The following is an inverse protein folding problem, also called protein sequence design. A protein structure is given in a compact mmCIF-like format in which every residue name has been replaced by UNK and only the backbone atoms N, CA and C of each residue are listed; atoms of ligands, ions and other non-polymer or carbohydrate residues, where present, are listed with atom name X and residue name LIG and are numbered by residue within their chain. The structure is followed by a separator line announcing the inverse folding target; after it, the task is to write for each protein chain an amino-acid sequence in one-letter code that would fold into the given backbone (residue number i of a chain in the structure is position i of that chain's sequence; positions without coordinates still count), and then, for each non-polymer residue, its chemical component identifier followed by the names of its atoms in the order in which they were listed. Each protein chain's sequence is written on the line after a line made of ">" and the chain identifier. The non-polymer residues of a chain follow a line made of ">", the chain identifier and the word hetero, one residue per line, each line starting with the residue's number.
data_IF_328750481129
#
_entry.id   IF_328750481129
#
_cell.length_a   1.000
_cell.length_b   1.000
_cell.length_c   1.000
_cell.angle_alpha   90.00
_cell.angle_beta   90.00
_cell.angle_gamma   90.00
#
_symmetry.space_group_name_H-M   'P 1'
#
loop_
_entity.id
_entity.type
_entity.pdbx_description
1 polymer ?
#
# COMPACT_ATOMS: atom_id res chain seq x y z
N UNK A 1 4.47 4.37 8.68
CA UNK A 1 4.41 2.99 8.51
C UNK A 1 4.06 2.77 6.69
N UNK A 2 3.21 3.85 6.54
CA UNK A 2 3.11 4.49 4.96
C UNK A 2 4.95 4.93 4.67
N UNK A 3 5.34 5.44 5.27
CA UNK A 3 7.16 6.06 4.14
C UNK A 3 8.07 4.59 5.00
N UNK A 4 7.56 3.77 5.67
CA UNK A 4 8.43 2.57 5.48
C UNK A 4 8.39 1.83 4.50
N UNK A 5 7.09 1.96 3.94
CA UNK A 5 6.27 1.34 2.97
C UNK A 5 6.87 1.53 1.74
N UNK A 6 7.09 3.00 1.35
CA UNK A 6 7.65 3.72 0.20
C UNK A 6 9.03 3.75 0.04
N UNK A 7 9.88 3.61 1.16
CA UNK A 7 11.02 3.29 1.35
C UNK A 7 11.56 2.00 1.33
N UNK A 8 10.76 1.59 1.33
CA UNK A 8 11.33 -0.30 0.81
C UNK A 8 11.08 -0.33 -0.93
N UNK A 9 9.92 0.03 -1.09
CA UNK A 9 9.39 0.40 -2.64
C UNK A 9 10.55 0.91 -3.60
N UNK A 10 11.03 2.18 -3.21
CA UNK A 10 12.14 2.97 -3.74
C UNK A 10 13.82 2.13 -4.01
N UNK A 11 14.03 1.75 -2.23
CA UNK A 11 14.88 0.93 -2.51
C UNK A 11 14.72 -0.14 -2.72
N UNK A 12 14.06 -0.89 -3.39
CA UNK A 12 13.57 -2.74 -4.51
C UNK A 12 13.89 -3.69 -3.10
N UNK A 13 13.72 -3.09 -1.71
CA UNK A 13 13.19 -4.38 -0.91
C UNK A 13 12.00 -4.62 -0.88
N UNK A 14 12.08 -5.04 -1.41
CA UNK A 14 10.53 -6.11 -2.11
C UNK A 14 10.03 -6.94 -0.67
N UNK A 15 10.80 -7.78 0.10
CA UNK A 15 10.56 -8.59 1.31
C UNK A 15 10.37 -7.79 2.09
N UNK A 16 11.02 -6.71 2.33
CA UNK A 16 10.60 -5.68 3.49
C UNK A 16 9.13 -4.97 3.35
N UNK A 17 8.95 -4.28 1.79
CA UNK A 17 7.91 -4.02 1.43
C UNK A 17 6.53 -4.55 1.29
N UNK A 18 6.68 -6.04 1.51
CA UNK A 18 5.54 -7.61 1.32
C UNK A 18 5.24 -7.61 3.07
N UNK A 19 6.49 -7.36 3.92
CA UNK A 19 6.19 -7.87 5.45
C UNK A 19 5.08 -6.45 5.65
N UNK A 20 4.97 -5.14 5.24
CA UNK A 20 4.33 -4.24 5.80
C UNK A 20 2.75 -4.22 4.91
N UNK A 21 2.42 -5.14 3.98
CA UNK A 21 1.31 -5.13 3.50
C UNK A 21 0.38 -6.43 4.87
N UNK A 22 -0.84 -5.57 4.75
CA UNK A 22 -2.10 -6.60 5.62
C UNK A 22 -1.43 -8.07 5.24
N UNK A 23 -2.34 -8.97 5.84
CA UNK A 23 -2.35 -10.15 5.31
C UNK A 23 -3.46 -10.49 4.27
N UNK A 24 -4.56 -10.09 4.31
CA UNK A 24 -5.31 -9.86 2.69
C UNK A 24 -5.19 -9.20 1.87
N UNK A 25 -4.56 -8.02 1.55
CA UNK A 25 -3.81 -7.40 1.07
C UNK A 25 -2.71 -7.96 0.10
N UNK A 26 -1.99 -8.81 0.89
CA UNK A 26 -0.77 -9.89 0.45
C UNK A 26 -1.18 -11.00 -0.28
N UNK A 27 -2.35 -11.86 -0.01
CA UNK A 27 -3.39 -12.64 -0.25
C UNK A 27 -3.83 -12.54 -1.59
N UNK A 28 -4.52 -11.41 -1.39
CA UNK A 28 -5.26 -10.81 -3.08
C UNK A 28 -3.78 -10.64 -3.77
N UNK A 29 -2.89 -10.32 -3.57
CA UNK A 29 -2.03 -9.62 -4.40
C UNK A 29 -1.13 -10.89 -5.14
N UNK A 30 -0.65 -12.20 -4.02
CA UNK A 30 -0.31 -12.94 -5.00
C UNK A 30 -0.78 -14.26 -5.74
N UNK A 31 -2.43 -14.10 -5.17
CA UNK A 31 -3.75 -14.64 -6.19
C UNK A 31 -3.70 -14.28 -7.37
N UNK A 32 -3.40 -12.60 -7.51
CA UNK A 32 -4.09 -11.64 -8.91
C UNK A 32 -2.51 -12.00 -9.54
N UNK A 33 -1.73 -11.86 -9.31
CA UNK A 33 -0.19 -12.08 -9.82
C UNK A 33 -0.12 -13.53 -10.15
N UNK A 34 -0.59 -14.76 -9.21
CA UNK A 34 0.19 -15.75 -9.35
C UNK A 34 1.56 -15.62 -9.13
N UNK A 35 2.16 -14.89 -8.76
CA UNK A 35 3.16 -14.97 -7.60
C UNK A 35 3.49 -14.92 -6.29
N UNK A 36 4.63 -14.80 -5.78
CA UNK A 36 5.27 -14.51 -4.49
C UNK A 36 4.89 -13.02 -4.16
N UNK A 37 4.44 -12.70 -2.80
CA UNK A 37 4.46 -11.67 -2.76
C UNK A 37 5.36 -10.05 -3.11
N UNK A 38 7.01 -10.45 -3.18
CA UNK A 38 7.59 -9.56 -3.37
C UNK A 38 7.64 -10.06 -4.91
N UNK A 39 7.80 -10.64 -5.71
CA UNK A 39 7.71 -11.02 -7.31
C UNK A 39 6.64 -10.47 -7.90
N UNK A 40 5.26 -10.25 -7.07
CA UNK A 40 3.88 -10.03 -7.91
C UNK A 40 4.20 -7.94 -6.98
N UNK A 41 4.52 -7.59 -5.85
CA UNK A 41 4.81 -6.61 -5.91
C UNK A 41 5.64 -5.76 -6.58
N UNK A 42 6.73 -5.98 -7.42
CA UNK A 42 7.29 -5.70 -7.97
C UNK A 42 6.93 -5.18 -9.75
N UNK A 43 5.81 -6.07 -9.89
CA UNK A 43 5.72 -6.10 -11.02
C UNK A 43 4.60 -4.77 -11.24
N UNK A 44 4.06 -4.22 -9.56
CA UNK A 44 2.85 -2.67 -9.17
C UNK A 44 3.37 -1.84 -9.88
N UNK A 45 5.08 -1.54 -10.11
CA UNK A 45 5.37 -0.24 -11.01
C UNK A 45 5.17 1.08 -9.78
N UNK A 46 4.85 0.44 -8.31
CA UNK A 46 5.01 1.64 -7.57
C UNK A 46 6.22 2.38 -7.33
N UNK A 47 6.01 3.61 -7.53
CA UNK A 47 6.70 4.97 -7.54
C UNK A 47 6.78 5.89 -6.32
N UNK A 48 8.47 6.76 -6.00
CA UNK A 48 8.47 7.42 -5.11
C UNK A 48 7.28 8.19 -4.83
N UNK A 49 6.42 8.18 -3.87
CA UNK A 49 4.90 9.13 -3.89
C UNK A 49 5.29 10.82 -3.43
N UNK A 50 6.18 11.13 -2.93
CA UNK A 50 6.63 12.49 -2.84
C UNK A 50 6.34 12.55 -1.17
N UNK A 51 6.45 14.22 -0.90
CA UNK A 51 6.55 14.20 0.16
C UNK A 51 4.56 14.25 0.94
N UNK A 52 4.42 13.59 2.03
CA UNK A 52 3.50 13.35 2.87
C UNK A 52 2.77 14.76 3.04
N UNK A 53 1.36 15.00 2.37
CA UNK A 53 0.72 16.35 2.28
C UNK A 53 -0.07 16.17 3.51
N UNK A 54 -1.12 14.83 3.59
CA UNK A 54 -2.08 14.49 4.85
C UNK A 54 -2.21 13.09 5.17
N UNK A 55 -2.43 13.28 6.69
CA UNK A 55 -3.26 11.76 7.19
C UNK A 55 -4.03 12.47 7.99
N UNK A 56 -4.96 11.21 7.81
CA UNK A 56 -6.47 11.18 8.36
C UNK A 56 -6.96 9.56 8.76
N UNK A 57 -6.93 9.90 10.04
CA UNK A 57 -7.52 8.70 10.78
C UNK A 57 -9.03 8.15 10.80
N UNK A 58 -9.58 7.33 10.63
CA UNK A 58 -10.90 6.92 11.10
C UNK A 58 -10.63 5.36 11.08
N UNK A 59 -11.40 5.37 12.87
CA UNK A 59 -11.33 4.78 13.61
C UNK A 59 -10.12 3.68 13.64
N UNK A 60 -10.29 2.57 12.86
CA UNK A 60 -8.63 1.50 13.04
C UNK A 60 -7.95 2.17 11.49
N UNK A 61 -8.50 2.94 10.58
CA UNK A 61 -8.07 2.98 9.18
C UNK A 61 -7.41 4.52 9.68
N UNK A 62 -6.45 4.59 8.39
CA UNK A 62 -5.99 5.75 8.33
C UNK A 62 -5.19 5.87 6.46
N UNK A 63 -6.06 7.03 5.75
CA UNK A 63 -5.61 7.11 4.69
C UNK A 63 -4.30 8.44 4.92
N UNK A 64 -2.99 8.24 4.20
CA UNK A 64 -2.44 9.25 4.06
C UNK A 64 -1.87 9.52 2.88
N UNK A 65 -2.29 10.82 2.33
CA UNK A 65 -2.15 11.41 1.16
C UNK A 65 -0.54 12.02 0.91
N UNK A 66 -0.11 11.57 0.10
CA UNK A 66 1.14 11.81 -0.28
C UNK A 66 1.27 12.75 -1.64
N UNK A 67 2.03 13.61 -2.07
CA UNK A 67 1.63 14.68 -3.13
C UNK A 67 1.37 13.77 -4.72
N UNK A 68 1.95 12.26 -5.15
CA UNK A 68 1.40 11.89 -5.72
C UNK A 68 0.76 10.29 -5.99
N UNK A 69 0.20 9.82 -4.66
CA UNK A 69 -0.12 8.79 -4.26
C UNK A 69 -0.95 8.89 -3.11
N UNK A 70 -1.82 8.00 -2.46
CA UNK A 70 -2.51 7.56 -1.71
C UNK A 70 -2.40 5.99 -1.03
N UNK A 71 -1.84 6.12 0.40
CA UNK A 71 -1.88 4.68 1.14
C UNK A 71 -2.94 4.85 2.11
N UNK A 72 -3.19 3.55 2.16
CA UNK A 72 -4.50 3.05 3.12
C UNK A 72 -4.16 2.50 4.15
N UNK A 73 -4.17 2.90 5.30
CA UNK A 73 -3.34 1.65 6.27
C UNK A 73 -4.45 1.28 7.26
N UNK A 74 -4.50 0.17 7.83
CA UNK A 74 -5.29 -0.36 9.19
C UNK A 74 -4.54 -0.92 10.29
N UNK A 75 -4.71 -0.84 11.30
CA UNK A 75 -4.41 -1.56 12.70
C UNK A 75 -4.81 -2.61 13.44
N UNK A 76 -3.19 -3.27 12.96
CA UNK A 76 -3.93 -4.84 13.11
C UNK A 76 -3.17 -4.92 14.46
N UNK A 77 -3.44 -5.92 15.40
CA UNK A 77 -2.92 -6.75 16.71
C UNK A 77 -1.93 -6.36 16.75
N UNK A 78 -0.98 -6.68 15.33
CA UNK A 78 0.96 -6.75 15.12
C UNK A 78 1.34 -5.54 14.66
N UNK A 79 0.14 -4.14 15.31
CA UNK A 79 0.82 -3.00 14.39
C UNK A 79 0.04 -2.53 13.20
N UNK A 80 0.41 -1.06 12.57
CA UNK A 80 -0.03 -0.63 11.38
C UNK A 80 0.03 -1.50 9.80
N UNK A 81 -0.23 -2.14 9.13
CA UNK A 81 -0.06 -2.01 7.89
C UNK A 81 -1.23 -1.53 6.46
N UNK A 82 -0.24 -1.66 5.32
CA UNK A 82 -0.86 -1.31 4.53
C UNK A 82 -2.05 -2.12 3.67
N UNK A 83 -3.10 -2.02 3.40
CA UNK A 83 -4.23 -2.18 2.92
C UNK A 83 -3.89 -2.39 1.44
N UNK A 84 -3.76 -0.98 1.00
CA UNK A 84 -4.00 -0.53 -0.93
C UNK A 84 -2.58 0.46 -0.72
N UNK A 85 -2.45 0.24 -1.79
CA UNK A 85 -1.07 1.36 -2.03
C UNK A 85 -0.80 2.07 -3.77
N UNK A 86 -0.64 2.94 -3.69
CA UNK A 86 -0.83 3.38 -5.40
C UNK A 86 -1.82 3.88 -5.78
N UNK A 87 -2.86 4.24 -4.82
CA UNK A 87 -3.99 4.81 -4.83
C UNK A 87 -4.31 6.08 -5.65
N UNK A 88 -5.02 6.74 -6.92
CA UNK A 88 -5.10 8.15 -6.94
C UNK A 88 -7.30 7.97 -6.99
N UNK A 89 -7.46 9.07 -6.76
CA UNK A 89 -8.37 9.61 -6.67
C UNK A 89 -9.17 9.28 -7.81
N UNK A 90 -10.81 8.60 -8.08
CA UNK A 90 -11.48 8.89 -9.16
C UNK A 90 -12.69 9.39 -8.89
N UNK A 91 -13.12 10.61 -9.39
CA UNK A 91 -14.79 11.40 -9.09
C UNK A 91 -15.71 10.62 -9.06
N UNK A 92 -16.80 10.12 -7.86
CA UNK A 92 -17.83 9.56 -7.93
C UNK A 92 -17.59 8.13 -7.43
N UNK A 93 -15.96 7.21 -7.62
CA UNK A 93 -15.82 6.23 -7.39
C UNK A 93 -14.73 6.51 -6.39
N UNK A 94 -14.41 4.52 -5.36
CA UNK A 94 -13.52 3.92 -4.74
C UNK A 94 -12.27 4.64 -5.73
N UNK A 95 -11.44 4.77 -5.08
CA UNK A 95 -9.88 4.82 -5.39
C UNK A 95 -9.62 3.67 -5.92
N UNK A 96 -9.00 3.85 -7.48
CA UNK A 96 -8.08 2.95 -7.54
C UNK A 96 -7.13 2.92 -7.85
N UNK A 97 -6.19 2.27 -6.86
CA UNK A 97 -4.95 1.54 -6.55
C UNK A 97 -4.44 -0.17 -7.03
N UNK A 98 -3.23 0.59 -7.27
CA UNK A 98 -2.69 -0.92 -8.00
C UNK A 98 -2.03 -1.94 -6.79
N UNK A 99 -2.13 -1.74 -5.93
CA UNK A 99 -1.87 -2.41 -4.82
C UNK A 99 -3.13 -2.54 -3.46
N UNK A 100 -4.01 -3.60 -3.36
CA UNK A 100 -4.92 -3.56 -2.80
C UNK A 100 -5.70 -4.83 -2.04
N UNK A 101 -6.25 -4.70 -0.74
CA UNK A 101 -6.43 -6.14 -0.66
C UNK A 101 -8.20 -6.31 -0.85
N UNK A 102 -9.07 -7.65 -1.64
CA UNK A 102 -10.26 -7.56 -1.87
C UNK A 102 -11.34 -7.89 -0.60
#
# INVERSE_FOLDING_TARGET
>A
MGDQFYRAVVGADWPTACALLAPETKASLEQTAGKACPAALQDEELSDPGPVGRAVEYGTMTQVRYEQDTVFLARFQSGWKVMAAGCSPVPGHPYDCRVQGG
#
